data_IF_225011183331
#
_entry.id   IF_225011183331
#
_cell.length_a   1.000
_cell.length_b   1.000
_cell.length_c   1.000
_cell.angle_alpha   90.00
_cell.angle_beta   90.00
_cell.angle_gamma   90.00
#
_symmetry.space_group_name_H-M   'P 1'
#
loop_
_entity.id
_entity.type
_entity.pdbx_description
1 polymer ?
#
# COMPACT_ATOMS: atom_id res chain seq x y z
N UNK A 1 -4.55 -24.07 -8.47
CA UNK A 1 -3.34 -22.65 -7.76
C UNK A 1 -2.50 -22.55 -9.70
N UNK A 2 -2.20 -21.59 -9.51
CA UNK A 2 -1.54 -20.70 -10.89
C UNK A 2 0.21 -20.15 -10.63
N UNK A 3 1.05 -21.39 -11.32
CA UNK A 3 2.38 -21.34 -10.90
C UNK A 3 3.34 -21.76 -11.80
N UNK A 4 3.59 -20.96 -12.95
CA UNK A 4 4.01 -21.43 -14.45
C UNK A 4 5.60 -21.81 -14.20
N UNK A 5 5.93 -21.06 -12.80
CA UNK A 5 7.50 -21.28 -12.73
C UNK A 5 7.72 -22.62 -11.76
N UNK A 6 6.73 -22.92 -11.36
CA UNK A 6 7.18 -23.78 -10.05
C UNK A 6 7.29 -23.74 -8.72
N UNK A 7 7.61 -22.77 -8.53
CA UNK A 7 8.13 -22.31 -7.22
C UNK A 7 7.59 -22.88 -5.55
N UNK A 8 6.41 -23.36 -6.10
CA UNK A 8 5.76 -23.96 -4.63
C UNK A 8 6.60 -25.20 -4.50
N UNK A 9 7.09 -25.80 -5.50
CA UNK A 9 7.27 -27.29 -5.67
C UNK A 9 8.58 -27.13 -5.55
N UNK A 10 9.29 -26.37 -6.03
CA UNK A 10 11.08 -26.34 -6.04
C UNK A 10 11.82 -25.63 -4.61
N UNK A 11 10.81 -24.53 -4.56
CA UNK A 11 11.00 -23.74 -3.16
C UNK A 11 9.94 -23.42 -2.28
N UNK A 12 9.71 -24.28 -1.50
CA UNK A 12 8.60 -24.26 -0.66
C UNK A 12 8.84 -23.19 0.34
N UNK A 13 9.72 -23.11 0.72
CA UNK A 13 10.28 -22.41 1.65
C UNK A 13 10.87 -20.92 2.27
N UNK A 14 10.57 -20.57 0.79
CA UNK A 14 10.18 -19.49 0.45
C UNK A 14 8.58 -18.52 -0.41
N UNK A 15 8.04 -19.66 0.41
CA UNK A 15 6.46 -19.22 -0.56
C UNK A 15 5.88 -18.50 0.73
N UNK A 16 6.35 -18.48 2.48
CA UNK A 16 5.92 -17.48 3.38
C UNK A 16 6.34 -16.24 3.15
N UNK A 17 7.24 -15.94 2.82
CA UNK A 17 7.73 -14.12 2.29
C UNK A 17 7.24 -14.19 1.26
N UNK A 18 7.08 -15.19 -0.15
CA UNK A 18 6.75 -14.62 -1.49
C UNK A 18 5.70 -14.01 -1.24
N UNK A 19 4.60 -14.55 -0.11
CA UNK A 19 2.77 -14.42 -0.04
C UNK A 19 2.73 -12.76 0.77
N UNK A 20 4.01 -12.77 1.81
CA UNK A 20 3.69 -11.65 2.53
C UNK A 20 4.18 -10.18 1.66
N UNK A 21 5.36 -10.81 0.62
CA UNK A 21 5.54 -9.81 -0.37
C UNK A 21 4.52 -9.33 -1.55
N UNK A 22 3.69 -9.93 -1.77
CA UNK A 22 2.63 -10.24 -3.10
C UNK A 22 1.60 -9.16 -2.20
N UNK A 23 1.00 -9.62 -1.04
CA UNK A 23 0.15 -8.91 -0.14
C UNK A 23 0.65 -7.33 -0.12
N UNK A 24 1.99 -7.34 0.73
CA UNK A 24 2.44 -5.61 0.71
C UNK A 24 2.26 -5.45 -1.01
N UNK A 25 2.61 -5.61 -1.61
CA UNK A 25 2.64 -5.06 -3.07
C UNK A 25 1.30 -4.71 -3.16
N UNK A 26 0.36 -5.88 -3.06
CA UNK A 26 -1.17 -5.50 -3.36
C UNK A 26 -1.38 -4.08 -2.37
N UNK A 27 -1.39 -4.28 -1.57
CA UNK A 27 -2.07 -2.77 -0.54
C UNK A 27 -0.98 -2.27 -0.58
N UNK A 28 0.11 -1.58 -1.54
CA UNK A 28 0.33 -0.23 -1.50
C UNK A 28 -0.69 -0.50 -2.98
N UNK A 29 -0.57 -0.95 -4.61
CA UNK A 29 -1.18 -0.58 -5.64
C UNK A 29 -2.37 -0.74 -5.11
N UNK A 30 -3.17 -1.05 -4.38
CA UNK A 30 -4.82 -0.57 -3.96
C UNK A 30 -4.63 0.78 -3.61
N UNK A 31 -4.19 1.24 -2.90
CA UNK A 31 -3.81 2.40 -2.37
C UNK A 31 -3.73 3.44 -3.34
N UNK A 32 -2.44 3.00 -4.34
CA UNK A 32 -2.03 3.94 -5.24
C UNK A 32 -3.22 4.54 -6.31
N UNK A 33 -4.19 3.05 -6.73
CA UNK A 33 -4.92 3.19 -7.69
C UNK A 33 -5.93 4.35 -7.27
N UNK A 34 -6.45 4.35 -6.19
CA UNK A 34 -7.53 5.15 -5.28
C UNK A 34 -6.72 6.55 -4.87
N UNK A 35 -5.63 6.96 -5.02
CA UNK A 35 -4.76 8.15 -5.44
C UNK A 35 -5.00 8.55 -6.62
N UNK A 36 -4.35 7.45 -7.48
CA UNK A 36 -4.58 8.38 -8.85
C UNK A 36 -5.88 8.67 -9.50
N UNK A 37 -7.28 7.99 -8.99
CA UNK A 37 -8.14 7.96 -9.53
C UNK A 37 -8.76 9.87 -8.71
N UNK A 38 -8.71 9.93 -7.66
CA UNK A 38 -8.70 11.10 -6.85
C UNK A 38 -8.59 12.02 -7.16
N UNK A 39 -6.52 12.32 -7.90
CA UNK A 39 -5.80 13.28 -7.75
C UNK A 39 -6.46 13.53 -9.57
N UNK A 40 -6.27 12.49 -10.12
CA UNK A 40 -7.25 12.99 -11.76
C UNK A 40 -8.47 13.36 -11.82
N UNK A 41 -9.53 13.01 -10.73
CA UNK A 41 -10.75 13.70 -10.80
C UNK A 41 -10.69 15.49 -9.84
N UNK A 42 -9.29 15.88 -9.82
CA UNK A 42 -8.95 17.27 -9.05
C UNK A 42 -9.65 17.57 -7.79
N UNK A 43 -9.63 16.16 -7.52
CA UNK A 43 -10.14 16.37 -5.74
C UNK A 43 -8.79 16.45 -4.84
N UNK A 44 -8.20 17.51 -4.42
CA UNK A 44 -7.23 18.11 -3.73
C UNK A 44 -7.49 18.99 -2.41
N UNK A 45 -6.63 19.26 -1.51
CA UNK A 45 -7.06 20.07 -0.32
C UNK A 45 -6.86 21.10 -0.62
N UNK A 46 -7.80 22.08 -0.29
CA UNK A 46 -7.79 23.48 -0.04
C UNK A 46 -6.69 24.21 0.65
N UNK A 47 -5.83 24.68 0.29
CA UNK A 47 -4.92 25.51 0.29
C UNK A 47 -3.35 25.32 0.34
N UNK A 48 -2.53 25.75 0.80
CA UNK A 48 -1.20 25.55 0.58
C UNK A 48 -0.24 24.10 1.16
N UNK A 49 0.34 23.30 0.97
CA UNK A 49 1.41 22.35 0.68
C UNK A 49 2.51 23.16 1.13
N UNK A 50 2.98 23.68 0.89
CA UNK A 50 4.39 24.81 1.16
C UNK A 50 4.05 26.27 1.54
N UNK A 51 3.81 26.63 2.34
CA UNK A 51 3.73 28.03 2.25
C UNK A 51 5.01 29.09 2.38
N UNK A 52 6.24 28.19 2.50
CA UNK A 52 7.38 28.85 1.91
C UNK A 52 7.99 28.41 0.73
N UNK A 53 7.80 27.86 0.23
CA UNK A 53 7.71 27.65 -1.66
C UNK A 53 6.06 28.02 -2.35
N UNK A 54 5.43 29.04 -1.41
CA UNK A 54 4.14 29.73 -2.15
C UNK A 54 3.19 28.33 -2.93
N UNK A 55 3.53 27.17 -2.85
CA UNK A 55 3.17 25.97 -3.75
C UNK A 55 1.74 25.68 -2.54
N UNK A 56 1.17 25.68 -3.58
CA UNK A 56 -0.52 25.26 -3.69
C UNK A 56 -0.66 23.23 -3.74
N UNK A 57 -1.52 23.01 -3.31
CA UNK A 57 -2.44 21.50 -3.80
C UNK A 57 -2.49 21.36 -5.23
N UNK A 58 -3.37 22.49 -5.01
CA UNK A 58 -4.00 22.89 -7.11
C UNK A 58 -2.69 22.75 -7.89
N UNK A 59 -1.09 23.18 -7.58
CA UNK A 59 -0.19 23.02 -8.14
C UNK A 59 0.46 22.00 -8.30
N UNK A 60 0.21 21.05 -7.43
CA UNK A 60 0.95 19.95 -8.38
C UNK A 60 0.32 19.06 -9.50
N UNK A 61 1.22 18.44 -10.34
CA UNK A 61 0.50 18.05 -11.46
C UNK A 61 -0.45 16.37 -10.89
N UNK A 62 -1.09 16.02 -11.69
CA UNK A 62 -1.33 14.41 -11.62
C UNK A 62 -0.65 14.16 -12.20
N UNK A 63 -0.52 12.64 -11.67
CA UNK A 63 0.43 11.30 -12.48
C UNK A 63 1.43 11.48 -11.60
N UNK A 64 2.69 10.91 -12.93
CA UNK A 64 3.81 10.25 -12.03
C UNK A 64 4.60 11.43 -11.52
N UNK A 65 4.25 12.51 -12.11
CA UNK A 65 4.94 13.81 -12.21
C UNK A 65 4.31 14.81 -10.64
N UNK A 66 4.00 14.04 -10.09
CA UNK A 66 3.37 14.92 -8.69
C UNK A 66 4.02 14.68 -7.72
N UNK A 67 5.03 13.34 -7.54
CA UNK A 67 6.06 13.48 -6.74
C UNK A 67 7.35 13.86 -6.67
N UNK A 68 7.32 14.37 -7.96
CA UNK A 68 8.80 15.79 -8.20
C UNK A 68 8.12 17.00 -8.30
N UNK A 69 7.06 17.11 -7.43
CA UNK A 69 6.61 18.69 -7.64
C UNK A 69 6.94 18.59 -5.70
N UNK A 70 6.83 18.12 -5.70
CA UNK A 70 6.69 17.98 -3.55
C UNK A 70 8.23 18.30 -3.69
N UNK A 71 8.40 19.33 -2.45
CA UNK A 71 9.39 19.97 -1.99
C UNK A 71 10.69 18.97 -0.89
N UNK A 72 11.88 18.63 -1.39
CA UNK A 72 12.56 17.16 -0.70
C UNK A 72 12.39 17.42 0.93
N UNK A 73 12.19 18.41 1.33
CA UNK A 73 11.91 18.31 3.16
C UNK A 73 10.83 17.67 3.01
N UNK A 74 9.67 17.94 2.52
CA UNK A 74 8.16 16.90 2.81
C UNK A 74 8.39 15.54 2.36
N UNK A 75 9.52 15.19 0.92
CA UNK A 75 9.73 13.87 1.03
C UNK A 75 10.49 13.40 1.84
N UNK A 76 11.46 14.25 2.59
CA UNK A 76 11.90 13.80 3.61
C UNK A 76 11.02 12.99 4.89
N UNK A 77 10.40 13.81 5.25
CA UNK A 77 9.10 13.83 6.24
C UNK A 77 8.61 12.64 5.47
N UNK A 78 7.96 12.46 4.84
CA UNK A 78 7.33 11.33 4.14
C UNK A 78 8.14 10.26 4.62
N UNK A 79 9.17 9.67 4.15
CA UNK A 79 10.22 8.93 4.31
C UNK A 79 10.53 8.42 5.39
N UNK A 80 10.99 9.63 6.76
CA UNK A 80 10.44 9.20 8.28
C UNK A 80 9.66 8.48 8.73
N UNK A 81 8.18 9.38 8.62
CA UNK A 81 7.56 8.51 8.81
C UNK A 81 7.02 7.31 8.52
N UNK A 82 6.99 7.03 7.07
CA UNK A 82 6.91 5.83 7.09
C UNK A 82 8.26 4.60 7.43
N UNK A 83 9.62 4.81 7.71
CA UNK A 83 10.14 4.16 8.07
C UNK A 83 10.04 3.91 9.55
N UNK A 84 9.21 4.82 10.00
CA UNK A 84 9.30 4.73 11.67
C UNK A 84 7.69 3.28 11.30
N UNK A 85 6.82 3.82 10.79
CA UNK A 85 5.46 2.76 10.24
C UNK A 85 6.11 1.41 10.30
N UNK A 86 7.31 1.49 9.32
CA UNK A 86 7.68 -0.39 8.94
C UNK A 86 8.67 -0.94 9.16
N UNK A 87 9.25 -0.21 10.53
CA UNK A 87 10.09 -0.57 11.40
C UNK A 87 10.01 -1.06 12.81
N UNK A 88 9.23 -0.34 13.00
CA UNK A 88 8.22 -0.12 14.44
C UNK A 88 6.88 -0.55 14.90
N UNK A 89 6.07 -0.08 13.94
CA UNK A 89 4.68 -0.06 14.23
C UNK A 89 3.86 -1.58 13.70
N UNK A 90 3.78 -0.91 12.82
CA UNK A 90 3.63 -2.21 11.72
C UNK A 90 4.69 -2.74 10.72
N UNK A 91 5.61 -3.94 11.90
CA UNK A 91 7.15 -4.53 11.36
C UNK A 91 7.12 -5.70 9.79
N UNK A 92 7.33 -4.88 8.58
CA UNK A 92 7.67 -5.73 7.74
C UNK A 92 8.23 -6.94 7.46
N UNK A 93 8.88 -6.69 8.73
CA UNK A 93 9.41 -8.69 8.90
C UNK A 93 8.28 -9.25 9.58
N UNK A 94 7.26 -8.95 9.92
CA UNK A 94 6.11 -9.78 10.05
C UNK A 94 5.22 -10.61 9.32
N UNK A 95 5.85 -11.54 8.48
CA UNK A 95 4.91 -12.28 7.26
C UNK A 95 3.79 -12.70 7.15
N UNK A 96 3.30 -12.74 8.34
CA UNK A 96 2.23 -12.84 8.51
C UNK A 96 0.68 -11.86 7.96
N UNK A 97 1.45 -10.79 8.10
CA UNK A 97 1.14 -9.65 7.52
C UNK A 97 -0.52 -8.94 8.50
N UNK A 98 -1.22 -9.61 9.46
CA UNK A 98 -1.49 -9.26 10.35
C UNK A 98 -0.80 -8.27 11.35
N UNK A 99 -1.35 -6.53 11.23
CA UNK A 99 -0.03 -5.90 12.32
C UNK A 99 -0.87 -5.72 13.13
N UNK A 100 -2.34 -6.20 13.74
CA UNK A 100 -2.97 -5.95 15.15
C UNK A 100 -4.21 -5.08 14.85
N UNK A 101 -4.52 -5.33 13.86
CA UNK A 101 -6.17 -4.85 13.44
C UNK A 101 -6.75 -5.34 12.64
N UNK A 102 -7.76 -5.90 13.17
CA UNK A 102 -8.53 -6.32 12.16
C UNK A 102 -9.81 -5.75 11.12
N UNK A 103 -10.53 -6.18 10.72
CA UNK A 103 -10.94 -5.95 9.22
C UNK A 103 -12.58 -4.96 10.48
N UNK A 104 -11.88 -3.44 9.73
CA UNK A 104 -12.49 -2.79 10.37
C UNK A 104 -12.33 -2.07 11.82
N UNK A 105 -11.52 -2.66 12.35
CA UNK A 105 -11.33 -2.74 14.04
C UNK A 105 -11.94 -4.27 14.38
N UNK A 106 -12.17 -5.41 13.73
CA UNK A 106 -12.66 -6.29 14.38
C UNK A 106 -11.93 -7.61 13.69
N UNK A 107 -11.90 -8.67 14.70
CA UNK A 107 -11.51 -10.01 13.95
C UNK A 107 -12.58 -10.70 13.49
N UNK A 108 -12.67 -11.63 12.11
CA UNK A 108 -13.66 -12.30 12.07
C UNK A 108 -13.20 -13.55 12.38
N UNK A 109 -14.62 -13.92 13.22
CA UNK A 109 -14.79 -14.87 14.02
C UNK A 109 -14.98 -16.37 13.32
N UNK A 110 -15.23 -16.15 12.28
CA UNK A 110 -15.82 -16.86 10.70
C UNK A 110 -14.97 -18.02 10.49
N UNK A 111 -14.12 -19.15 10.08
CA UNK A 111 -12.98 -19.40 9.30
C UNK A 111 -13.69 -18.93 7.81
N UNK A 112 -14.41 -19.51 7.78
CA UNK A 112 -14.54 -19.35 6.00
C UNK A 112 -14.67 -18.08 5.80
N UNK A 113 -15.51 -17.18 5.77
CA UNK A 113 -15.15 -15.57 5.93
C UNK A 113 -14.35 -15.39 6.34
N UNK A 114 -13.23 -15.29 6.95
CA UNK A 114 -11.96 -15.03 7.14
C UNK A 114 -11.31 -14.99 5.84
N UNK A 115 -10.94 -16.87 5.01
CA UNK A 115 -10.95 -17.26 4.44
C UNK A 115 -10.74 -16.31 3.00
N UNK A 116 -12.25 -15.99 2.89
CA UNK A 116 -12.78 -15.40 1.75
C UNK A 116 -12.56 -14.56 1.84
N UNK A 117 -12.49 -13.20 3.04
CA UNK A 117 -12.19 -11.70 2.54
C UNK A 117 -10.71 -11.42 3.04
N UNK A 118 -9.48 -12.65 2.80
CA UNK A 118 -8.59 -12.68 2.73
C UNK A 118 -8.22 -13.29 1.28
N UNK A 119 -8.89 -14.07 0.30
CA UNK A 119 -8.86 -14.18 -1.12
C UNK A 119 -8.97 -12.46 -1.52
N UNK A 120 -10.23 -11.62 -1.16
CA UNK A 120 -10.65 -10.87 -2.03
C UNK A 120 -9.66 -9.69 -1.84
N UNK A 121 -8.85 -9.38 -0.78
CA UNK A 121 -7.85 -8.87 -0.46
C UNK A 121 -6.61 -8.95 -1.20
N UNK A 122 -6.11 -10.20 -1.84
CA UNK A 122 -5.56 -10.70 -2.47
C UNK A 122 -5.68 -10.70 -3.88
N UNK A 123 -6.89 -10.75 -4.63
CA UNK A 123 -7.26 -10.85 -5.95
C UNK A 123 -7.93 -9.35 -5.64
N UNK A 124 -7.89 -8.70 -4.98
CA UNK A 124 -8.06 -6.84 -5.40
C UNK A 124 -6.76 -6.57 -5.61
N UNK A 125 -6.00 -6.75 -4.73
CA UNK A 125 -4.18 -6.63 -4.85
C UNK A 125 -3.78 -6.95 -6.39
N UNK A 126 -3.67 -8.27 -6.41
CA UNK A 126 -3.55 -8.89 -7.92
C UNK A 126 -3.79 -7.62 -9.09
N UNK A 127 -5.51 -7.53 -9.08
CA UNK A 127 -5.88 -6.79 -9.98
C UNK A 127 -5.02 -5.38 -9.69
N UNK A 128 -5.31 -4.02 -8.88
CA UNK A 128 -4.45 -3.13 -8.56
C UNK A 128 -3.13 -3.26 -9.32
N UNK A 129 -2.42 -3.99 -8.93
CA UNK A 129 -0.98 -4.19 -9.47
C UNK A 129 -0.93 -4.19 -11.18
N UNK A 130 -2.21 -4.30 -12.05
CA UNK A 130 -2.39 -4.57 -13.16
C UNK A 130 -2.67 -3.31 -13.74
#
# INVERSE_FOLDING_TARGET
>A
VFDPLGWLETEPEAFERRRAVERKHGRVAMAAIVGCIVHNNGIHFDGYLSPSAGLKFEDVPTGINGIRAIPTAGLIQILLFFALVELAWMPASKYDGDYGVGYFGNDIADPDDKARKLNVELNSGRAAMM
#
